data_IF_507905696544
#
_entry.id   IF_507905696544
#
_cell.length_a   1.000
_cell.length_b   1.000
_cell.length_c   1.000
_cell.angle_alpha   90.00
_cell.angle_beta   90.00
_cell.angle_gamma   90.00
#
_symmetry.space_group_name_H-M   'P 1'
#
loop_
_entity.id
_entity.type
_entity.pdbx_description
1 polymer ?
#
# COMPACT_ATOMS: atom_id res chain seq x y z
N UNK A 1 14.02 6.01 6.55
CA UNK A 1 12.70 6.08 5.29
C UNK A 1 13.47 4.77 4.48
N UNK A 2 12.15 3.71 4.93
CA UNK A 2 12.64 2.47 4.05
C UNK A 2 11.82 2.78 2.65
N UNK A 3 12.25 1.84 1.71
CA UNK A 3 11.05 2.06 0.19
C UNK A 3 9.83 1.74 0.49
N UNK A 4 9.03 0.72 1.46
CA UNK A 4 7.66 0.66 2.07
C UNK A 4 7.23 1.47 2.81
N UNK A 5 8.02 2.45 3.38
CA UNK A 5 7.34 3.82 4.11
C UNK A 5 7.18 4.78 3.30
N UNK A 6 8.35 5.13 1.93
CA UNK A 6 7.82 5.84 1.23
C UNK A 6 6.66 5.25 0.01
N UNK A 7 6.60 4.31 -0.30
CA UNK A 7 5.45 3.60 -0.83
C UNK A 7 3.80 3.98 -0.22
N UNK A 8 4.17 3.59 0.99
CA UNK A 8 3.22 3.77 2.12
C UNK A 8 2.55 5.33 1.97
N UNK A 9 3.67 6.41 2.26
CA UNK A 9 3.26 7.75 2.26
C UNK A 9 2.38 8.32 1.01
N UNK A 10 2.73 8.02 -0.12
CA UNK A 10 2.38 7.53 -1.52
C UNK A 10 1.20 6.62 -1.36
N UNK A 11 0.69 5.73 -1.35
CA UNK A 11 -0.38 5.21 -0.69
C UNK A 11 -1.59 6.26 -0.05
N UNK A 12 -0.86 6.68 1.18
CA UNK A 12 -2.01 7.63 1.84
C UNK A 12 -2.28 8.38 1.37
N UNK A 13 -1.73 9.24 0.61
CA UNK A 13 -1.93 10.51 -0.66
C UNK A 13 -2.91 9.77 -1.35
N UNK A 14 -3.22 8.85 -2.22
CA UNK A 14 -4.04 8.20 -3.11
C UNK A 14 -5.33 8.01 -2.35
N UNK A 15 -5.29 7.49 -1.42
CA UNK A 15 -6.21 7.09 -0.44
C UNK A 15 -6.57 7.93 0.07
N UNK A 16 -6.71 8.98 0.74
CA UNK A 16 -6.96 10.86 1.38
C UNK A 16 -8.43 10.61 0.56
N UNK A 17 -8.97 10.94 0.14
CA UNK A 17 -10.46 10.81 -0.99
C UNK A 17 -11.16 9.66 -0.88
N UNK A 18 -10.96 8.22 -0.10
CA UNK A 18 -11.30 7.24 -0.03
C UNK A 18 -12.08 7.02 1.34
N UNK A 19 -13.03 6.04 1.58
CA UNK A 19 -13.31 5.41 2.61
C UNK A 19 -12.28 4.47 3.18
N UNK A 20 -11.10 4.25 2.51
CA UNK A 20 -10.03 3.55 2.96
C UNK A 20 -8.13 3.91 3.51
N UNK A 21 -9.19 5.84 3.46
CA UNK A 21 -8.00 6.60 4.43
C UNK A 21 -7.53 5.91 5.56
N UNK A 22 -6.28 5.63 5.95
CA UNK A 22 -5.88 5.12 7.81
C UNK A 22 -6.36 3.84 7.55
N UNK A 23 -7.06 3.23 6.87
CA UNK A 23 -7.70 1.92 6.54
C UNK A 23 -6.58 0.68 6.10
N UNK A 24 -5.55 1.20 5.53
CA UNK A 24 -4.75 0.60 4.73
C UNK A 24 -3.71 0.76 4.78
N UNK A 25 -2.24 -0.16 5.25
CA UNK A 25 -0.96 0.36 5.22
C UNK A 25 -0.03 -0.55 4.79
N UNK A 26 1.32 -0.34 4.49
CA UNK A 26 2.19 -0.93 4.32
C UNK A 26 3.01 -1.13 5.41
N UNK A 27 3.36 -2.33 5.56
CA UNK A 27 4.65 -2.70 6.71
C UNK A 27 5.65 -3.24 6.06
N UNK A 28 7.14 -3.15 6.13
CA UNK A 28 8.07 -4.17 6.29
C UNK A 28 7.57 -5.51 7.04
N UNK A 29 8.14 -6.91 5.88
CA UNK A 29 8.28 -8.14 6.42
C UNK A 29 9.67 -8.08 6.88
N UNK A 30 9.80 -8.87 8.19
CA UNK A 30 11.03 -9.40 8.39
C UNK A 30 11.59 -10.56 7.02
N UNK A 31 12.81 -10.71 6.68
CA UNK A 31 13.48 -11.46 5.97
C UNK A 31 12.62 -10.89 4.56
N UNK A 32 12.69 -9.87 4.10
CA UNK A 32 12.35 -9.06 2.90
C UNK A 32 10.77 -9.05 2.14
N UNK A 33 10.46 -8.47 1.66
CA UNK A 33 9.14 -8.46 1.67
C UNK A 33 7.68 -7.07 2.18
N UNK A 34 6.60 -6.89 1.73
CA UNK A 34 5.88 -5.92 2.11
C UNK A 34 4.75 -6.65 2.55
N UNK A 35 3.85 -6.81 3.96
CA UNK A 35 2.99 -6.87 4.13
C UNK A 35 1.76 -5.88 3.90
N UNK A 36 0.84 -6.03 3.41
CA UNK A 36 -0.63 -5.01 3.36
C UNK A 36 -1.54 -5.14 3.79
N UNK A 37 -1.72 -4.58 5.44
CA UNK A 37 -2.55 -4.07 6.00
C UNK A 37 -4.28 -3.69 5.61
N UNK A 38 -5.34 -4.39 5.44
CA UNK A 38 -6.26 -3.56 5.49
C UNK A 38 -7.67 -3.81 6.58
N UNK A 39 -7.31 -2.65 7.12
CA UNK A 39 -7.76 -3.41 8.44
C UNK A 39 -7.41 -3.94 9.51
N UNK A 40 -8.33 -5.07 9.67
CA UNK A 40 -7.55 -5.95 10.84
C UNK A 40 -7.53 -7.31 9.64
N UNK A 41 -7.23 -7.51 8.01
CA UNK A 41 -6.58 -8.11 7.12
C UNK A 41 -5.39 -8.65 7.10
N UNK A 42 -4.32 -9.32 6.79
CA UNK A 42 -3.37 -9.13 6.65
C UNK A 42 -3.10 -9.75 5.27
N UNK A 43 -2.26 -9.10 4.58
CA UNK A 43 -2.36 -9.75 2.61
C UNK A 43 -0.92 -9.80 2.55
N UNK A 44 -0.21 -10.46 1.68
CA UNK A 44 1.61 -10.43 0.99
C UNK A 44 1.61 -10.05 -0.20
N UNK A 45 0.22 -10.36 -1.24
CA UNK A 45 0.39 -9.47 -2.21
C UNK A 45 -1.02 -8.99 -2.76
N UNK A 46 -0.53 -8.06 -3.60
CA UNK A 46 -1.69 -6.89 -3.84
C UNK A 46 -2.64 -7.26 -4.69
N UNK A 47 -2.43 -8.81 -5.34
CA UNK A 47 -3.68 -9.00 -5.89
C UNK A 47 -4.13 -10.14 -5.15
N UNK A 48 -4.45 -10.43 -3.92
CA UNK A 48 -5.03 -11.28 -2.67
C UNK A 48 -6.02 -9.90 -2.32
N UNK A 49 -5.61 -9.05 -2.35
CA UNK A 49 -6.54 -7.78 -1.87
C UNK A 49 -8.01 -7.85 -2.28
N UNK A 50 -9.09 -7.69 -1.47
CA UNK A 50 -9.96 -8.09 -2.28
C UNK A 50 -10.79 -7.04 -3.03
N UNK A 51 -10.82 -5.61 -1.90
CA UNK A 51 -10.98 -4.09 -2.74
C UNK A 51 -10.60 -3.87 -4.19
N UNK A 52 -11.43 -3.31 -4.75
CA UNK A 52 -10.65 -2.94 -6.41
C UNK A 52 -9.56 -1.44 -6.36
N UNK A 53 -10.76 -0.83 -5.67
CA UNK A 53 -10.32 0.43 -5.51
C UNK A 53 -8.35 0.70 -4.68
N UNK A 54 -8.83 -0.67 -3.44
CA UNK A 54 -7.57 0.09 -2.61
C UNK A 54 -6.36 -1.14 -3.29
N UNK A 55 -6.19 -1.92 -4.48
CA UNK A 55 -5.68 -2.50 -5.40
C UNK A 55 -4.85 -1.47 -6.28
N UNK A 56 -6.06 -1.06 -7.01
CA UNK A 56 -5.67 0.74 -7.82
C UNK A 56 -4.96 1.30 -7.03
N UNK A 57 -5.25 1.89 -6.05
CA UNK A 57 -4.42 2.63 -4.91
C UNK A 57 -2.70 1.98 -4.91
N UNK A 58 -2.73 0.67 -4.57
CA UNK A 58 -1.16 0.37 -4.56
C UNK A 58 -0.80 0.18 -5.88
N UNK A 59 -0.96 -0.41 -6.90
CA UNK A 59 -0.50 -0.09 -8.01
C UNK A 59 0.09 1.42 -8.30
N UNK A 60 -1.21 2.10 -8.19
CA UNK A 60 -0.71 3.82 -8.30
C UNK A 60 0.55 3.73 -7.78
N UNK A 61 0.08 3.55 -6.36
CA UNK A 61 1.35 4.15 -5.34
C UNK A 61 2.96 3.74 -5.72
N UNK A 62 3.10 2.02 -6.24
CA UNK A 62 4.56 1.59 -6.74
C UNK A 62 4.80 2.53 -7.53
N UNK A 63 3.73 2.10 -8.69
CA UNK A 63 4.34 3.26 -10.33
C UNK A 63 4.86 4.89 -10.05
N UNK A 64 4.38 5.75 -9.04
CA UNK A 64 4.38 6.65 -9.00
C UNK A 64 6.12 6.73 -7.86
N UNK A 65 5.89 5.49 -6.84
CA UNK A 65 7.40 5.72 -6.44
C UNK A 65 8.37 5.56 -7.32
N UNK A 66 8.20 4.39 -8.11
CA UNK A 66 9.49 4.06 -9.24
C UNK A 66 9.39 5.29 -10.68
N UNK A 67 8.86 6.35 -10.62
CA UNK A 67 9.37 7.10 -10.96
C UNK A 67 9.91 8.35 -10.48
N UNK A 68 9.94 8.46 -9.21
CA UNK A 68 10.34 9.09 -8.22
C UNK A 68 11.82 8.52 -7.44
N UNK A 69 12.49 7.00 -7.75
CA UNK A 69 13.43 5.98 -7.16
C UNK A 69 14.50 6.79 -7.94
#
# INVERSE_FOLDING_TARGET
>A
MSIVEQIDEILQRLLASTPFAGQVRLREQVGGGIDIWVGAKRYTAVDEVAEAEVKAALRAAIAEWERHA
#
